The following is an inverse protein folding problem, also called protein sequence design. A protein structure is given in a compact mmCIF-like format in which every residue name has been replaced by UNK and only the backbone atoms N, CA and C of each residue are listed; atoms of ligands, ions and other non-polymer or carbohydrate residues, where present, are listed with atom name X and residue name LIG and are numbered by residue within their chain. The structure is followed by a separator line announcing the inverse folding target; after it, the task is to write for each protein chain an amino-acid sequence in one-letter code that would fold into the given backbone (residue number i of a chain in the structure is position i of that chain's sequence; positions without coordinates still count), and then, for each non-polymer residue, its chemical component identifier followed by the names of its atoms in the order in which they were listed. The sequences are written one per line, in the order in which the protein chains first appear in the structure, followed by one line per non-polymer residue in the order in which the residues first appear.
data_IF_010179229036
#
_entry.id   IF_010179229036
#
_cell.length_a   1.000
_cell.length_b   1.000
_cell.length_c   1.000
_cell.angle_alpha   90.00
_cell.angle_beta   90.00
_cell.angle_gamma   90.00
#
_symmetry.space_group_name_H-M   'P 1'
#
loop_
_entity.id
_entity.type
_entity.pdbx_description
1 polymer ?
#
# COMPACT_ATOMS: atom_id res chain seq x y z
N UNK A 1 -2.90 -18.75 -26.25
CA UNK A 1 -3.63 -18.26 -25.21
C UNK A 1 -3.14 -17.00 -24.65
N UNK A 2 -4.56 -15.95 -24.99
CA UNK A 2 -4.73 -14.70 -24.81
C UNK A 2 -4.44 -14.48 -23.25
N UNK A 3 -3.36 -13.98 -23.08
CA UNK A 3 -3.28 -13.17 -21.17
C UNK A 3 -4.37 -12.17 -21.11
N UNK A 4 -5.34 -12.46 -20.07
CA UNK A 4 -5.26 -11.08 -19.29
C UNK A 4 -4.43 -10.58 -18.31
N UNK A 5 -4.29 -9.31 -18.80
CA UNK A 5 -3.60 -8.57 -18.06
C UNK A 5 -4.99 -7.73 -17.30
N UNK A 6 -4.34 -7.92 -15.81
CA UNK A 6 -5.42 -7.42 -14.73
C UNK A 6 -4.36 -5.86 -14.08
N UNK A 7 -4.79 -4.73 -14.26
CA UNK A 7 -4.18 -3.42 -13.56
C UNK A 7 -4.69 -3.59 -12.53
N UNK A 8 -3.80 -3.06 -11.14
CA UNK A 8 -4.10 -3.16 -9.91
C UNK A 8 -3.35 -2.43 -9.25
N UNK A 9 -3.84 -1.78 -8.21
CA UNK A 9 -2.80 -0.76 -6.80
C UNK A 9 -2.07 -1.82 -6.42
N UNK A 10 -1.02 -1.60 -5.90
CA UNK A 10 -0.12 -1.84 -5.07
C UNK A 10 0.75 -1.45 -4.23
N UNK A 11 0.75 -1.61 -2.56
CA UNK A 11 2.44 -0.89 -2.40
C UNK A 11 3.63 -1.81 -2.76
N UNK A 12 4.86 -1.02 -3.16
CA UNK A 12 5.44 -1.37 -3.65
C UNK A 12 6.76 -0.77 -2.40
N UNK A 13 7.50 -1.33 -2.09
CA UNK A 13 8.74 -1.49 -1.31
C UNK A 13 10.38 -1.12 -1.92
N UNK A 14 11.18 -0.79 -1.17
CA UNK A 14 12.44 -0.10 -1.92
C UNK A 14 13.16 -0.99 -2.61
N UNK A 15 12.79 -2.59 -2.64
CA UNK A 15 13.98 -3.37 -3.73
C UNK A 15 12.64 -3.87 -4.57
N UNK A 16 11.25 -3.01 -4.73
CA UNK A 16 10.40 -3.19 -6.21
C UNK A 16 9.99 -4.16 -5.68
N UNK A 17 9.71 -5.10 -4.62
CA UNK A 17 8.81 -6.08 -3.65
C UNK A 17 7.40 -5.97 -3.92
N UNK A 18 6.34 -6.29 -4.13
CA UNK A 18 5.31 -5.83 -4.09
C UNK A 18 4.11 -6.56 -3.15
N UNK A 19 3.90 -6.03 -2.39
CA UNK A 19 2.70 -6.42 -1.32
C UNK A 19 1.91 -6.72 -2.14
N UNK A 20 1.47 -7.81 -1.95
CA UNK A 20 -0.03 -8.51 -2.74
C UNK A 20 -1.10 -8.22 -1.75
N UNK A 21 -0.91 -8.12 -0.33
CA UNK A 21 -1.71 -7.94 0.54
C UNK A 21 -2.07 -6.81 0.72
N UNK A 22 -1.67 -5.46 0.09
CA UNK A 22 -2.48 -4.44 -0.05
C UNK A 22 -2.31 -3.98 -1.67
N UNK A 23 -3.20 -4.73 -2.90
CA UNK A 23 -3.96 -5.14 -3.85
C UNK A 23 -5.00 -4.65 -3.59
N UNK A 24 -5.25 -3.37 -4.70
CA UNK A 24 -7.21 -3.37 -4.77
C UNK A 24 -6.77 -2.60 -6.29
N UNK A 25 -8.27 -2.52 -6.74
CA UNK A 25 -8.84 -1.79 -7.90
C UNK A 25 -8.16 -0.49 -8.28
N UNK A 26 -8.58 0.64 -6.80
CA UNK A 26 -8.14 1.62 -6.96
C UNK A 26 -6.69 2.34 -5.59
N UNK A 27 -6.37 3.29 -6.25
CA UNK A 27 -4.96 4.08 -4.86
C UNK A 27 -5.42 4.18 -3.39
N UNK A 28 -6.57 4.84 -3.35
CA UNK A 28 -7.39 5.18 -1.94
C UNK A 28 -7.82 3.48 -1.30
N UNK A 29 -8.24 2.65 -1.69
CA UNK A 29 -8.89 1.15 -1.13
C UNK A 29 -7.03 0.63 -0.75
N UNK A 30 -5.87 0.86 -0.99
CA UNK A 30 -4.95 0.43 -1.28
C UNK A 30 -4.28 1.10 0.37
N UNK A 31 -4.90 2.59 0.19
CA UNK A 31 -4.17 3.37 1.26
C UNK A 31 -4.93 3.17 3.09
N UNK A 32 -6.29 3.23 2.28
CA UNK A 32 -7.32 3.15 3.19
C UNK A 32 -6.87 1.46 4.38
N UNK A 33 -6.99 0.55 3.69
CA UNK A 33 -6.29 -1.05 3.60
C UNK A 33 -4.71 -0.58 4.73
N UNK A 34 -3.99 -0.10 4.20
CA UNK A 34 -2.46 0.23 5.16
C UNK A 34 -2.97 0.58 6.45
N UNK A 35 -3.57 1.66 6.34
CA UNK A 35 -4.25 2.57 7.01
C UNK A 35 -4.53 1.63 8.31
N UNK A 36 -5.46 0.77 8.60
CA UNK A 36 -6.29 -0.21 8.87
C UNK A 36 -5.23 -0.99 9.16
N UNK A 37 -4.71 -1.79 8.75
CA UNK A 37 -3.83 -2.43 9.44
C UNK A 37 -2.95 -2.10 10.19
N UNK A 38 -2.38 -0.47 9.87
CA UNK A 38 -1.76 -0.02 11.47
C UNK A 38 -2.06 0.56 12.18
N UNK A 39 -3.17 0.68 12.50
CA UNK A 39 -4.01 1.49 13.93
C UNK A 39 -3.53 2.08 14.95
N UNK A 40 -2.83 0.52 15.27
CA UNK A 40 -2.12 0.08 16.53
C UNK A 40 -1.04 1.12 16.66
N UNK A 41 -0.18 1.53 15.35
CA UNK A 41 0.88 2.48 15.74
C UNK A 41 0.22 3.74 15.90
N UNK A 42 -0.99 4.54 15.88
CA UNK A 42 -1.33 5.56 16.26
C UNK A 42 -1.23 5.86 18.09
N UNK A 43 -1.89 4.47 18.62
CA UNK A 43 -1.81 4.71 20.06
C UNK A 43 -0.25 4.94 20.73
N UNK A 44 0.66 4.95 19.54
CA UNK A 44 2.49 5.17 20.29
C UNK A 44 2.62 6.77 20.09
N UNK A 45 3.05 7.47 21.43
CA UNK A 45 3.83 8.33 21.47
C UNK A 45 4.37 9.24 20.33
N UNK A 46 4.62 8.57 19.48
CA UNK A 46 5.52 8.63 18.27
C UNK A 46 4.76 9.06 16.80
N UNK A 47 3.54 9.00 16.94
CA UNK A 47 2.59 8.59 15.80
C UNK A 47 1.27 9.18 16.59
N UNK A 48 0.65 9.11 17.40
CA UNK A 48 -0.34 9.90 18.07
C UNK A 48 -0.25 11.29 17.37
N UNK A 49 -1.59 12.10 17.70
CA UNK A 49 -1.98 13.04 16.91
C UNK A 49 -1.89 13.33 15.66
N UNK A 50 -1.77 12.33 14.43
CA UNK A 50 -1.04 12.80 13.22
C UNK A 50 -2.41 12.34 12.27
N UNK A 51 -2.66 13.41 11.83
CA UNK A 51 -3.92 12.80 10.48
C UNK A 51 -3.60 11.75 9.72
N UNK A 52 -4.40 11.12 8.85
CA UNK A 52 -4.29 9.87 8.16
C UNK A 52 -3.12 10.30 7.34
N UNK A 53 -3.24 11.28 6.76
CA UNK A 53 -2.01 12.13 5.52
C UNK A 53 -0.82 11.97 5.88
N UNK A 54 -0.62 12.35 6.94
CA UNK A 54 0.61 12.84 7.97
C UNK A 54 1.25 11.34 8.66
N UNK A 55 0.34 10.53 8.97
CA UNK A 55 1.00 8.87 9.35
C UNK A 55 0.91 8.15 8.24
N UNK A 56 0.38 8.14 6.78
CA UNK A 56 0.66 7.62 5.74
C UNK A 56 1.79 8.05 5.44
N UNK A 57 2.45 9.50 5.02
CA UNK A 57 3.98 9.90 4.23
C UNK A 57 5.15 9.83 6.01
N UNK A 58 4.61 9.62 7.14
CA UNK A 58 5.81 9.08 8.09
C UNK A 58 5.94 7.42 7.42
N UNK A 59 4.99 6.68 7.63
CA UNK A 59 4.90 5.18 7.49
C UNK A 59 5.46 5.11 5.77
N UNK A 60 5.29 5.30 5.29
CA UNK A 60 5.91 5.45 3.62
C UNK A 60 7.46 5.54 3.92
N UNK A 61 7.97 6.61 4.95
CA UNK A 61 9.32 7.63 5.00
C UNK A 61 9.76 5.80 5.54
N UNK A 62 9.76 5.57 6.57
CA UNK A 62 9.90 4.68 7.65
C UNK A 62 10.07 3.38 6.98
N UNK A 63 9.37 2.94 6.32
CA UNK A 63 9.32 1.65 5.28
C UNK A 63 9.80 1.43 4.04
N UNK A 64 9.95 2.84 3.34
CA UNK A 64 10.34 2.80 2.07
C UNK A 64 9.42 2.14 0.99
N UNK A 65 8.46 2.77 1.43
CA UNK A 65 6.64 2.46 0.60
C UNK A 65 6.16 3.98 -0.47
N UNK A 66 5.73 2.76 -1.65
CA UNK A 66 5.05 3.46 -2.96
C UNK A 66 3.91 3.29 -3.11
N UNK A 67 2.98 3.55 -3.30
CA UNK A 67 1.72 2.98 -4.22
C UNK A 67 1.97 3.05 -5.44
N UNK A 68 1.93 2.11 -6.24
CA UNK A 68 1.78 1.88 -7.61
C UNK A 68 0.92 1.34 -8.27
N UNK A 69 0.63 1.49 -9.45
CA UNK A 69 0.08 1.17 -10.36
C UNK A 69 1.03 -0.36 -11.03
N UNK A 70 0.24 -1.73 -11.35
CA UNK A 70 0.92 -2.85 -11.40
C UNK A 70 0.37 -4.05 -12.43
N UNK A 71 0.48 -4.62 -13.56
CA UNK A 71 -0.02 -5.32 -14.52
C UNK A 71 0.40 -6.46 -13.92
N UNK A 72 -0.51 -7.52 -13.61
CA UNK A 72 -0.47 -8.79 -13.44
C UNK A 72 -1.19 -9.57 -14.75
N UNK A 73 0.20 -10.43 -14.78
CA UNK A 73 -0.31 -11.37 -15.72
C UNK A 73 -1.23 -12.64 -15.02
N UNK A 74 -2.43 -12.84 -15.40
CA UNK A 74 -3.01 -13.49 -14.24
C UNK A 74 -2.62 -15.02 -15.76
N UNK A 75 -1.68 -16.56 -14.94
CA UNK A 75 -1.81 -17.83 -15.78
C UNK A 75 -2.82 -18.45 -15.53
N UNK A 76 -3.71 -18.81 -16.21
CA UNK A 76 -5.33 -19.89 -16.13
C UNK A 76 -4.11 -21.24 -15.94
#
# INVERSE_FOLDING_TARGET
MKHKSQIRWAVVGYRGYINHGYMAFTRGHVIEKVLSDHVRLRETPVWSGLTDAQFWRKLKRRRGWSVRRVSLRVAR
#
